data_IF_389388519835
#
_entry.id   IF_389388519835
#
_cell.length_a   1.000
_cell.length_b   1.000
_cell.length_c   1.000
_cell.angle_alpha   90.00
_cell.angle_beta   90.00
_cell.angle_gamma   90.00
#
_symmetry.space_group_name_H-M   'P 1'
#
loop_
_entity.id
_entity.type
_entity.pdbx_description
1 polymer ?
#
# COMPACT_ATOMS: atom_id res chain seq x y z
N UNK A 1 -9.77 -7.87 -26.65
CA UNK A 1 -11.04 -8.10 -27.76
C UNK A 1 -11.52 -6.59 -27.86
N UNK A 2 -11.97 -6.28 -27.09
CA UNK A 2 -12.89 -4.49 -27.09
C UNK A 2 -11.73 -3.55 -28.13
N UNK A 3 -10.70 -3.56 -27.63
CA UNK A 3 -9.50 -2.91 -28.48
C UNK A 3 -9.95 -3.24 -29.93
N UNK A 4 -9.21 -4.28 -30.30
CA UNK A 4 -8.94 -4.87 -31.26
C UNK A 4 -10.42 -5.46 -32.35
N UNK A 5 -11.32 -5.95 -31.38
CA UNK A 5 -12.69 -6.30 -32.26
C UNK A 5 -13.67 -4.97 -32.49
N UNK A 6 -13.83 -3.83 -31.90
CA UNK A 6 -14.67 -2.97 -31.99
C UNK A 6 -14.13 -1.65 -32.47
N UNK A 7 -13.01 -1.02 -32.36
CA UNK A 7 -11.85 0.39 -32.21
C UNK A 7 -12.58 0.84 -30.68
N UNK A 8 -12.59 -0.34 -29.70
CA UNK A 8 -12.79 1.58 -28.39
C UNK A 8 -11.80 1.31 -28.24
N UNK A 9 -11.57 2.67 -27.46
CA UNK A 9 -10.04 3.15 -26.66
C UNK A 9 -10.22 2.05 -25.36
N UNK A 10 -9.62 1.44 -25.24
CA UNK A 10 -9.66 0.40 -24.52
C UNK A 10 -8.23 0.01 -23.75
N UNK A 11 -7.82 0.28 -22.42
CA UNK A 11 -6.75 -0.13 -22.11
C UNK A 11 -6.34 -1.09 -20.61
N UNK A 12 -5.79 -1.53 -20.23
CA UNK A 12 -5.44 -2.69 -19.44
C UNK A 12 -4.30 -2.00 -18.35
N UNK A 13 -4.91 -1.85 -16.96
CA UNK A 13 -3.72 -1.50 -16.00
C UNK A 13 -3.47 -2.55 -14.95
N UNK A 14 -2.76 -3.39 -15.29
CA UNK A 14 -1.57 -4.14 -14.29
C UNK A 14 -1.29 -3.82 -13.20
N UNK A 15 -1.83 -3.56 -12.07
CA UNK A 15 -2.06 -3.18 -11.02
C UNK A 15 -1.19 -4.24 -9.97
N UNK A 16 -0.25 -3.66 -9.32
CA UNK A 16 0.62 -4.15 -8.16
C UNK A 16 -0.48 -3.91 -7.07
N UNK A 17 0.29 -4.27 -5.83
CA UNK A 17 -0.56 -3.97 -4.87
C UNK A 17 -0.50 -2.70 -4.49
N UNK A 18 -1.56 -2.03 -4.46
CA UNK A 18 -1.98 -0.49 -4.14
C UNK A 18 -2.57 -0.56 -2.71
N UNK A 19 -2.08 -0.04 -1.61
CA UNK A 19 -2.35 0.40 -0.18
C UNK A 19 -2.68 2.01 0.33
N UNK A 20 -3.41 2.15 1.01
CA UNK A 20 -3.61 3.22 1.79
C UNK A 20 -4.29 2.98 3.07
N UNK A 21 -4.75 4.15 4.06
CA UNK A 21 -5.25 3.60 5.09
C UNK A 21 -6.97 3.28 4.70
N UNK A 22 -7.73 3.49 3.55
CA UNK A 22 -8.79 2.88 3.29
C UNK A 22 -8.77 1.76 2.62
N UNK A 23 -7.45 0.44 2.66
CA UNK A 23 -7.62 -0.75 2.30
C UNK A 23 -8.40 -1.34 2.95
N UNK A 24 -8.89 -2.74 2.77
CA UNK A 24 -9.59 -3.76 3.22
C UNK A 24 -8.65 -3.82 4.52
N UNK A 25 -9.39 -5.03 5.60
CA UNK A 25 -8.84 -5.26 6.86
C UNK A 25 -8.37 -6.56 6.94
N UNK A 26 -8.55 -7.54 6.19
CA UNK A 26 -7.93 -8.17 5.36
C UNK A 26 -6.79 -8.54 4.98
N UNK A 27 -6.16 -7.09 4.13
CA UNK A 27 -5.26 -7.48 3.87
C UNK A 27 -4.27 -6.87 4.65
N UNK A 28 -2.86 -7.25 4.33
CA UNK A 28 -1.93 -7.81 5.35
C UNK A 28 -1.08 -6.64 5.48
N UNK A 29 -1.50 -5.41 5.03
CA UNK A 29 -1.13 -3.99 5.03
C UNK A 29 -1.85 -3.72 6.60
N UNK A 30 -3.18 -3.40 6.16
CA UNK A 30 -3.59 -3.00 6.54
C UNK A 30 -4.34 -4.06 8.33
N UNK A 31 -3.89 -4.84 8.15
CA UNK A 31 -4.41 -5.83 9.10
C UNK A 31 -3.23 -5.58 10.20
N UNK A 32 -1.97 -5.08 9.78
CA UNK A 32 -0.98 -4.63 10.49
C UNK A 32 -0.81 -3.48 11.42
N UNK A 33 -1.18 -2.18 10.28
CA UNK A 33 -1.06 -1.28 11.37
C UNK A 33 -2.47 -1.03 11.51
N UNK A 34 -3.57 -1.74 11.51
CA UNK A 34 -4.55 -1.98 12.96
C UNK A 34 -4.74 -2.33 13.92
N UNK A 35 -3.82 -3.53 13.78
CA UNK A 35 -3.38 -4.68 14.78
C UNK A 35 -2.26 -3.64 15.64
N UNK A 36 -1.49 -3.01 15.38
CA UNK A 36 -0.62 -2.21 15.91
C UNK A 36 -1.01 -1.38 16.68
N UNK A 37 -2.26 -0.52 15.47
CA UNK A 37 -3.13 0.50 16.66
C UNK A 37 -3.76 -0.12 18.16
N UNK A 38 -4.71 -1.04 17.69
CA UNK A 38 -4.97 -2.22 18.79
C UNK A 38 -4.56 -2.15 19.82
N UNK A 39 -3.09 -2.73 19.79
CA UNK A 39 -2.75 -3.05 21.04
C UNK A 39 -1.72 -2.38 21.38
N UNK A 40 -1.49 -0.87 20.30
CA UNK A 40 -0.98 0.20 21.98
C UNK A 40 -1.80 0.86 22.03
N UNK A 41 -3.51 1.24 21.86
CA UNK A 41 -4.51 1.00 22.59
C UNK A 41 -5.15 0.14 23.87
N UNK A 42 -4.34 -0.74 24.23
CA UNK A 42 -4.92 -1.80 25.12
C UNK A 42 -5.54 -3.15 24.75
N UNK A 43 -6.31 -2.42 23.11
CA UNK A 43 -7.65 -3.40 22.88
C UNK A 43 -7.03 -4.63 22.09
N UNK A 44 -6.07 -5.22 21.96
CA UNK A 44 -5.37 -6.39 21.53
C UNK A 44 -4.51 -6.80 22.12
N UNK A 45 -3.62 -8.12 22.65
CA UNK A 45 -2.68 -8.23 23.31
C UNK A 45 -1.71 -8.87 21.43
N UNK A 46 -2.12 -9.83 20.69
CA UNK A 46 -1.21 -10.03 19.49
C UNK A 46 -1.42 -10.00 18.12
N UNK A 47 -0.93 -9.86 17.24
CA UNK A 47 -1.49 -10.41 15.84
C UNK A 47 -0.67 -11.65 15.43
N UNK A 48 -1.60 -12.55 14.34
CA UNK A 48 -1.32 -13.10 14.01
C UNK A 48 -1.46 -13.11 12.89
N UNK A 49 -0.07 -13.65 12.36
CA UNK A 49 0.63 -13.44 10.54
C UNK A 49 1.21 -15.06 10.29
N UNK A 50 0.99 -15.51 8.95
CA UNK A 50 2.04 -16.46 7.85
C UNK A 50 3.19 -16.34 8.20
N UNK A 51 3.50 -16.27 6.38
CA UNK A 51 4.70 -16.24 6.25
C UNK A 51 5.19 -14.46 6.36
N UNK A 52 6.59 -14.35 7.13
CA UNK A 52 6.83 -12.77 7.01
C UNK A 52 7.84 -12.40 5.47
N UNK A 53 8.24 -13.38 5.49
CA UNK A 53 9.39 -13.21 4.28
C UNK A 53 8.80 -13.24 2.42
N UNK A 54 7.23 -13.17 2.44
CA UNK A 54 7.25 -13.23 1.25
C UNK A 54 7.25 -11.40 0.89
N UNK A 55 7.95 -11.40 -0.13
CA UNK A 55 7.92 -10.02 -0.63
C UNK A 55 7.23 -9.41 -1.89
N UNK A 56 6.56 -8.08 -1.99
CA UNK A 56 5.72 -7.39 -2.90
C UNK A 56 5.75 -6.15 -2.60
N UNK A 57 5.14 -5.57 -4.13
CA UNK A 57 5.41 -4.68 -4.19
C UNK A 57 3.97 -3.57 -3.63
N UNK A 58 4.83 -2.70 -2.89
CA UNK A 58 3.30 -2.09 -2.87
C UNK A 58 3.49 -0.53 -2.50
N UNK A 59 2.32 0.04 -3.57
CA UNK A 59 2.37 1.63 -3.58
C UNK A 59 1.42 2.11 -2.95
N UNK A 60 1.33 3.52 -2.85
CA UNK A 60 0.20 4.16 -2.50
C UNK A 60 -1.06 4.65 -3.53
N UNK A 61 -2.15 3.93 -3.20
CA UNK A 61 -3.31 3.86 -4.04
C UNK A 61 -4.24 5.14 -4.75
N UNK A 62 -3.77 6.22 -4.34
CA UNK A 62 -3.90 7.49 -4.82
C UNK A 62 -3.24 7.85 -6.00
N UNK A 63 -1.70 7.24 -6.62
CA UNK A 63 -1.12 7.22 -7.69
C UNK A 63 -1.41 6.61 -8.89
N UNK A 64 -1.91 4.99 -8.43
CA UNK A 64 -2.36 4.55 -9.24
C UNK A 64 -3.73 4.86 -9.82
N UNK A 65 -4.36 5.82 -9.11
CA UNK A 65 -5.48 6.34 -9.70
C UNK A 65 -5.19 7.18 -10.48
N UNK A 66 -4.72 8.46 -10.17
CA UNK A 66 -3.48 9.05 -11.22
C UNK A 66 -3.01 8.11 -12.63
N UNK A 67 -2.26 6.96 -12.55
CA UNK A 67 -2.24 6.40 -13.44
C UNK A 67 -3.32 5.69 -13.92
N UNK A 68 -4.14 5.44 -13.93
CA UNK A 68 -5.96 5.59 -14.34
C UNK A 68 -6.28 5.97 -15.46
N UNK A 69 -6.32 7.45 -14.69
CA UNK A 69 -6.42 8.90 -15.49
C UNK A 69 -5.45 8.70 -16.60
N UNK A 70 -3.81 8.67 -16.37
CA UNK A 70 -2.98 9.19 -17.67
C UNK A 70 -3.54 8.22 -18.88
N UNK A 71 -3.16 7.10 -18.32
CA UNK A 71 -3.42 5.88 -19.55
C UNK A 71 -4.65 6.00 -20.53
N UNK A 72 -5.63 7.12 -19.83
CA UNK A 72 -7.28 6.77 -20.87
C UNK A 72 -6.78 8.68 -21.64
N UNK A 73 -5.37 9.71 -21.12
CA UNK A 73 -5.54 10.66 -22.06
C UNK A 73 -4.13 10.59 -23.25
N UNK A 74 -3.93 9.19 -23.73
CA UNK A 74 -2.68 8.84 -24.43
C UNK A 74 -3.53 9.07 -26.04
N UNK A 75 -2.81 9.57 -26.65
CA UNK A 75 -3.31 9.33 -28.29
C UNK A 75 -3.87 8.06 -28.73
N UNK A 76 -2.78 6.84 -28.63
CA UNK A 76 -3.01 5.32 -28.53
C UNK A 76 -3.76 4.28 -27.42
N UNK A 77 -4.58 3.66 -27.46
CA UNK A 77 -4.66 2.62 -25.88
C UNK A 77 -3.74 1.60 -26.33
N UNK A 78 -3.02 1.71 -25.06
CA UNK A 78 -1.89 0.91 -24.75
C UNK A 78 -2.16 0.12 -23.28
N UNK A 79 -1.85 -1.10 -23.10
CA UNK A 79 -1.65 -1.86 -22.04
C UNK A 79 -0.16 -1.54 -21.04
N UNK A 80 -0.32 -1.11 -19.21
CA UNK A 80 0.43 -0.50 -18.39
C UNK A 80 0.99 -1.76 -17.43
N UNK A 81 2.20 -1.92 -17.13
CA UNK A 81 2.24 -2.00 -15.07
C UNK A 81 2.48 -1.52 -14.53
N UNK A 82 1.75 -1.18 -13.14
CA UNK A 82 2.03 0.16 -12.32
C UNK A 82 1.98 -0.60 -11.09
N UNK A 83 2.96 0.03 -10.47
CA UNK A 83 4.09 -0.62 -9.06
C UNK A 83 4.68 0.44 -8.74
N UNK A 84 5.86 0.29 -7.85
CA UNK A 84 6.65 0.96 -7.51
C UNK A 84 7.97 0.53 -7.72
N UNK A 85 8.25 -0.32 -8.40
CA UNK A 85 9.55 -1.46 -8.79
C UNK A 85 10.70 -1.73 -7.84
N UNK A 86 10.00 -1.46 -6.31
CA UNK A 86 10.29 -2.25 -5.37
C UNK A 86 9.66 -3.01 -4.62
N UNK A 87 10.06 -4.41 -3.98
CA UNK A 87 9.20 -5.44 -3.40
C UNK A 87 10.00 -5.41 -2.10
N UNK A 88 9.10 -5.64 -0.75
CA UNK A 88 9.39 -5.41 0.32
C UNK A 88 9.02 -6.55 1.23
N UNK A 89 9.71 -6.91 2.13
CA UNK A 89 8.98 -8.05 2.80
C UNK A 89 7.89 -7.55 4.01
N UNK A 90 6.72 -8.86 4.20
CA UNK A 90 6.27 -8.91 5.93
C UNK A 90 6.92 -8.33 6.88
N UNK A 91 7.94 -8.78 7.13
CA UNK A 91 8.79 -8.48 8.10
C UNK A 91 9.40 -6.94 7.90
N UNK A 92 10.15 -6.59 6.69
CA UNK A 92 10.59 -5.26 6.65
C UNK A 92 9.42 -4.38 6.57
N UNK A 93 7.91 -4.63 6.44
CA UNK A 93 6.98 -4.01 6.44
C UNK A 93 6.41 -3.87 8.63
N UNK A 94 6.84 -4.60 9.01
CA UNK A 94 6.89 -4.76 10.56
C UNK A 94 7.36 -4.07 11.34
N UNK A 95 8.85 -3.86 10.82
CA UNK A 95 9.68 -2.85 11.17
C UNK A 95 9.80 -1.66 11.39
N UNK A 96 9.57 -1.08 10.20
CA UNK A 96 9.11 0.18 9.56
C UNK A 96 7.85 0.55 10.47
N UNK A 97 6.60 -0.11 10.38
CA UNK A 97 5.42 0.30 11.04
C UNK A 97 5.78 0.81 12.54
N UNK A 98 5.96 -0.78 13.28
CA UNK A 98 5.93 -0.93 14.92
C UNK A 98 7.38 -0.12 15.32
N UNK A 99 8.02 0.18 14.58
CA UNK A 99 9.67 1.33 14.57
C UNK A 99 8.88 2.49 14.94
N UNK A 100 8.22 3.10 13.75
CA UNK A 100 7.95 4.50 13.63
C UNK A 100 6.69 4.79 15.01
N UNK A 101 6.20 3.70 15.49
CA UNK A 101 5.29 3.66 16.45
C UNK A 101 5.80 3.34 18.44
N UNK A 102 7.35 3.43 18.00
CA UNK A 102 8.13 3.49 19.18
C UNK A 102 8.05 2.05 19.77
N UNK A 103 7.78 1.09 18.99
CA UNK A 103 7.12 -0.56 19.61
C UNK A 103 7.83 -1.36 19.26
N UNK A 104 8.62 -2.43 19.52
CA UNK A 104 9.19 -3.67 18.73
C UNK A 104 8.06 -4.94 18.68
N UNK A 105 7.79 -5.24 17.24
CA UNK A 105 6.83 -6.24 16.93
C UNK A 105 6.66 -7.50 17.32
N UNK A 106 8.49 -8.29 18.04
CA UNK A 106 8.81 -9.41 18.42
C UNK A 106 7.95 -9.89 19.50
N UNK A 107 7.59 -8.53 20.07
CA UNK A 107 7.06 -8.94 21.70
C UNK A 107 5.41 -9.05 21.08
N UNK A 108 4.60 -8.64 20.16
CA UNK A 108 3.40 -8.64 19.65
C UNK A 108 3.07 -9.51 18.69
N UNK A 109 3.73 -9.53 17.51
CA UNK A 109 3.68 -10.78 16.65
C UNK A 109 4.12 -12.60 16.95
N UNK A 110 2.47 -12.91 16.51
CA UNK A 110 2.92 -14.59 16.25
C UNK A 110 3.05 -15.31 15.49
N UNK A 111 3.48 -16.47 14.69
CA UNK A 111 3.78 -16.93 13.13
C UNK A 111 2.36 -18.17 13.69
N UNK A 112 0.97 -18.27 12.98
CA UNK A 112 -0.11 -19.11 12.85
C UNK A 112 0.10 -19.83 11.89
N UNK A 113 0.59 -21.11 11.67
CA UNK A 113 0.42 -21.57 10.35
C UNK A 113 -0.78 -21.62 9.43
N UNK A 114 -2.16 -21.55 9.89
CA UNK A 114 -3.28 -21.48 9.44
C UNK A 114 -3.23 -20.09 8.43
N UNK A 115 -2.64 -19.13 8.19
CA UNK A 115 -2.25 -17.86 7.77
C UNK A 115 -1.39 -18.50 6.53
N UNK A 116 -0.47 -19.38 6.43
CA UNK A 116 0.31 -19.75 5.53
C UNK A 116 -0.43 -20.12 4.13
N UNK A 117 -0.08 -20.15 2.86
CA UNK A 117 -1.07 -20.16 1.69
C UNK A 117 -0.51 -21.90 0.97
N UNK A 118 -1.31 -22.50 0.55
CA UNK A 118 -0.62 -23.51 0.26
C UNK A 118 0.08 -23.62 -1.04
N UNK A 119 0.16 -22.41 -1.94
CA UNK A 119 0.78 -21.45 -3.10
C UNK A 119 1.11 -20.48 -2.74
N UNK A 120 2.44 -20.41 -2.25
CA UNK A 120 2.76 -18.51 -1.95
C UNK A 120 3.60 -18.48 -3.33
N UNK A 121 3.21 -17.14 -3.32
CA UNK A 121 4.74 -16.55 -4.34
C UNK A 121 5.54 -16.13 -3.89
N UNK A 122 6.80 -15.62 -3.72
CA UNK A 122 7.93 -15.22 -2.40
C UNK A 122 7.97 -14.07 -2.94
N UNK A 123 7.89 -13.70 -4.26
CA UNK A 123 8.83 -12.39 -4.97
C UNK A 123 7.86 -12.17 -5.95
N UNK A 124 7.01 -10.70 -5.85
CA UNK A 124 6.85 -10.02 -7.14
C UNK A 124 6.51 -8.27 -6.70
N UNK A 125 7.38 -7.96 -7.90
CA UNK A 125 8.09 -6.43 -8.58
C UNK A 125 7.82 -5.87 -9.25
N UNK A 126 7.23 -4.71 -9.93
CA UNK A 126 6.75 -4.19 -10.92
C UNK A 126 7.83 -4.07 -12.12
N UNK A 127 7.43 -4.11 -13.36
CA UNK A 127 8.52 -3.49 -13.92
C UNK A 127 7.72 -2.41 -14.69
N UNK A 128 7.51 -1.46 -13.97
CA UNK A 128 7.53 -0.05 -14.49
C UNK A 128 8.19 0.83 -15.59
N UNK A 129 8.61 0.38 -16.11
CA UNK A 129 10.16 0.79 -17.36
C UNK A 129 9.27 1.40 -18.39
N UNK A 130 8.03 0.79 -18.87
CA UNK A 130 7.20 1.64 -20.07
C UNK A 130 6.20 2.61 -19.50
N UNK A 131 5.74 2.98 -18.24
CA UNK A 131 5.13 3.66 -17.94
C UNK A 131 5.83 4.70 -17.71
N UNK A 132 7.25 4.58 -16.83
CA UNK A 132 8.22 5.97 -16.77
C UNK A 132 8.39 6.59 -18.12
N UNK A 133 8.73 5.38 -19.10
CA UNK A 133 9.06 5.93 -20.16
C UNK A 133 8.13 6.95 -21.76
N UNK A 134 7.07 5.80 -21.12
CA UNK A 134 5.95 6.70 -22.24
C UNK A 134 4.77 7.72 -21.58
N UNK A 135 4.78 7.60 -20.19
CA UNK A 135 3.73 8.39 -19.47
C UNK A 135 4.34 9.18 -18.54
N UNK A 136 5.66 9.78 -18.21
CA UNK A 136 6.54 10.24 -17.67
C UNK A 136 6.04 9.91 -16.20
N UNK A 137 5.61 9.09 -15.82
CA UNK A 137 4.93 8.83 -14.46
C UNK A 137 5.85 7.65 -13.60
N UNK A 138 5.87 8.08 -12.43
CA UNK A 138 6.57 7.73 -11.21
C UNK A 138 5.78 7.97 -10.06
N UNK A 139 6.01 6.70 -8.89
CA UNK A 139 5.54 6.50 -7.72
C UNK A 139 6.21 7.67 -6.70
N UNK A 140 5.98 8.83 -6.11
CA UNK A 140 6.09 9.86 -5.78
C UNK A 140 6.45 9.63 -4.20
N UNK A 141 5.20 8.21 -3.37
CA UNK A 141 5.69 7.97 -1.84
C UNK A 141 6.24 6.51 -2.00
N UNK A 142 7.20 6.97 -1.30
CA UNK A 142 8.60 5.76 -0.72
C UNK A 142 7.59 4.32 0.51
N UNK A 143 8.60 3.09 0.39
CA UNK A 143 7.49 2.13 1.33
C UNK A 143 7.51 2.96 2.56
N UNK A 144 8.36 3.38 3.39
CA UNK A 144 8.51 3.84 4.56
C UNK A 144 7.74 5.08 4.82
N UNK A 145 7.44 5.92 3.52
CA UNK A 145 6.31 6.80 4.18
C UNK A 145 5.23 5.99 4.10
N UNK A 146 4.33 5.52 2.66
CA UNK A 146 3.35 4.71 3.26
C UNK A 146 3.20 3.88 3.56
N UNK A 147 3.98 3.45 4.61
CA UNK A 147 4.11 2.50 6.06
C UNK A 147 3.11 3.50 7.18
N UNK A 148 4.42 4.76 7.38
CA UNK A 148 3.87 5.91 7.79
C UNK A 148 2.39 6.68 7.63
N UNK A 149 1.66 7.06 6.63
CA UNK A 149 0.81 7.08 6.28
C UNK A 149 -0.51 6.53 6.90
N UNK A 150 -0.32 5.10 6.18
CA UNK A 150 -0.87 4.16 7.39
C UNK A 150 -0.96 4.04 8.41
N UNK A 151 0.27 3.86 9.29
CA UNK A 151 -0.07 4.14 10.72
C UNK A 151 -0.43 5.14 11.49
N UNK A 152 -0.72 6.41 11.15
CA UNK A 152 -0.78 7.51 11.40
C UNK A 152 -2.57 7.14 11.63
N UNK A 153 -2.98 6.75 10.19
CA UNK A 153 -4.58 6.59 10.26
C UNK A 153 -5.21 5.67 11.14
N UNK A 154 -4.48 4.72 11.13
CA UNK A 154 -5.00 3.89 12.32
C UNK A 154 -4.71 4.01 13.83
N UNK A 155 -3.72 4.85 13.97
CA UNK A 155 -3.29 5.24 15.34
C UNK A 155 -4.72 5.95 16.09
N UNK A 156 -4.88 7.31 15.04
CA UNK A 156 -5.97 8.53 14.79
C UNK A 156 -7.41 7.84 14.80
N UNK A 157 -7.30 6.50 14.04
CA UNK A 157 -8.76 6.10 14.51
C UNK A 157 -9.42 5.06 15.39
N UNK A 158 -7.81 4.80 16.01
CA UNK A 158 -7.60 4.33 17.93
C UNK A 158 -8.13 5.41 18.85
N UNK A 159 -7.47 6.60 18.26
CA UNK A 159 -8.01 7.64 18.87
C UNK A 159 -6.62 8.03 20.34
N UNK A 160 -5.54 7.72 19.61
CA UNK A 160 -4.34 7.49 19.98
C UNK A 160 -3.28 8.61 19.46
N UNK A 161 -2.48 9.15 19.93
CA UNK A 161 -1.77 10.59 19.66
C UNK A 161 -0.69 10.17 18.08
N UNK A 162 -0.58 10.27 17.04
CA UNK A 162 0.13 10.03 15.89
C UNK A 162 1.45 10.91 15.88
N UNK A 163 2.88 10.25 15.96
CA UNK A 163 3.93 10.70 15.35
C UNK A 163 3.84 11.98 14.12
N UNK A 164 2.77 11.97 13.77
CA UNK A 164 2.25 12.96 12.32
C UNK A 164 3.04 13.23 11.27
N UNK A 165 3.81 11.82 10.83
CA UNK A 165 5.06 12.32 9.78
C UNK A 165 3.99 11.79 8.52
N UNK A 166 3.20 10.56 8.58
CA UNK A 166 2.51 10.80 7.55
C UNK A 166 1.53 11.31 7.23
N UNK A 167 1.33 12.43 8.27
CA UNK A 167 0.42 13.25 7.51
C UNK A 167 1.05 14.70 6.92
N UNK A 168 2.17 14.67 7.45
CA UNK A 168 3.13 15.79 6.92
C UNK A 168 3.38 15.43 5.16
N UNK A 169 3.72 14.30 4.92
CA UNK A 169 4.00 13.34 4.00
C UNK A 169 2.59 13.63 3.15
N UNK A 170 1.83 13.43 3.40
CA UNK A 170 0.38 13.57 2.59
C UNK A 170 0.25 15.01 2.24
N UNK A 171 0.65 15.92 3.12
CA UNK A 171 0.78 17.62 2.53
C UNK A 171 1.66 17.81 1.52
N UNK A 172 2.61 17.60 1.80
CA UNK A 172 4.30 17.68 0.98
C UNK A 172 3.60 17.68 -0.59
N UNK A 173 2.67 16.23 -0.74
CA UNK A 173 3.37 15.36 -1.83
C UNK A 173 2.02 15.09 -2.45
N UNK A 174 0.53 16.07 -2.02
CA UNK A 174 -0.72 15.78 -2.75
C UNK A 174 -1.57 16.76 -1.79
N UNK A 175 -0.69 18.35 -1.89
CA UNK A 175 -1.37 19.35 -1.25
C UNK A 175 -2.26 19.65 -1.95
N UNK A 176 -2.94 19.44 -3.52
CA UNK A 176 -4.28 19.54 -3.89
C UNK A 176 -5.43 18.38 -3.72
N UNK A 177 -4.91 17.27 -3.12
CA UNK A 177 -5.77 16.60 -2.75
C UNK A 177 -6.26 16.81 -1.80
N UNK A 178 -7.80 17.21 -1.05
CA UNK A 178 -8.42 16.47 0.15
C UNK A 178 -8.19 15.52 0.27
N UNK A 179 -7.97 15.84 1.55
CA UNK A 179 -7.95 14.65 3.15
C UNK A 179 -9.28 14.80 2.61
N UNK A 180 -9.40 13.12 2.73
CA UNK A 180 -10.64 12.09 2.84
C UNK A 180 -11.42 12.03 3.93
N UNK A 181 -11.87 13.41 4.91
CA UNK A 181 -12.56 13.50 5.98
C UNK A 181 -13.39 12.24 5.99
N UNK A 182 -13.03 10.99 7.29
CA UNK A 182 -14.34 10.03 7.55
C UNK A 182 -15.44 10.54 7.54
N UNK A 183 -16.16 10.42 6.21
CA UNK A 183 -17.62 10.24 6.50
C UNK A 183 -17.92 8.95 7.18
N UNK A 184 -18.15 8.74 8.70
CA UNK A 184 -18.80 7.34 8.58
C UNK A 184 -20.29 7.20 7.90
#
# INVERSE_FOLDING_TARGET
>A
NYREGYGMFAVNGILFNHESPRRGETFVTRKITQALANIKAGKQKYLYLGNLKSKRDWGYAPEYVEMMHLMLQQDEPEDYVVGTGEAHSIEEFLDEAFGYADMDWHDYVRIDPRYYRPTEVDFLEADISKAKKKLAWEPKVKFSELVRIMVDADLELAGLDTPGDGEKIFKAKFADWHRWEHQV
#
